data_IF_574882880157
#
_entry.id   IF_574882880157
#
_cell.length_a   1.000
_cell.length_b   1.000
_cell.length_c   1.000
_cell.angle_alpha   90.00
_cell.angle_beta   90.00
_cell.angle_gamma   90.00
#
_symmetry.space_group_name_H-M   'P 1'
#
loop_
_entity.id
_entity.type
_entity.pdbx_description
1 polymer ?
#
# COMPACT_ATOMS: atom_id res chain seq x y z
N UNK A 1 2.85 -9.01 -0.02
CA UNK A 1 1.82 -9.73 0.99
C UNK A 1 0.66 -9.31 0.31
N UNK A 2 0.04 -9.87 -0.07
CA UNK A 2 -1.31 -9.46 -0.60
C UNK A 2 -2.97 -9.47 0.37
N UNK A 3 -4.28 -9.32 -0.40
CA UNK A 3 -5.04 -10.36 -0.59
C UNK A 3 -4.96 -12.04 -0.41
N UNK A 4 -5.26 -12.23 0.82
CA UNK A 4 -5.30 -14.01 0.65
C UNK A 4 -6.59 -14.18 0.11
N UNK A 5 -6.56 -15.37 -0.89
CA UNK A 5 -7.12 -16.57 -1.66
C UNK A 5 -7.56 -17.67 -0.98
N UNK A 6 -8.43 -18.03 -0.87
CA UNK A 6 -9.09 -19.39 0.00
C UNK A 6 -8.74 -20.67 -0.97
N UNK A 7 -8.81 -19.94 -2.31
CA UNK A 7 -8.65 -20.96 -3.65
C UNK A 7 -7.30 -22.25 -3.42
N UNK A 8 -6.14 -21.67 -3.27
CA UNK A 8 -5.04 -22.63 -3.10
C UNK A 8 -5.31 -23.32 -1.43
N UNK A 9 -5.73 -23.05 -1.12
CA UNK A 9 -6.58 -24.03 0.64
C UNK A 9 -7.95 -24.14 0.36
N UNK A 10 -8.52 -24.27 -0.46
CA UNK A 10 -9.74 -24.46 -0.17
C UNK A 10 -10.11 -26.01 0.66
N UNK A 11 -9.34 -26.95 0.86
CA UNK A 11 -9.37 -28.40 1.22
C UNK A 11 -9.29 -28.17 2.99
N UNK A 12 -8.66 -27.08 3.51
CA UNK A 12 -8.51 -26.41 5.12
C UNK A 12 -9.77 -26.01 5.23
N UNK A 13 -10.47 -24.78 4.70
CA UNK A 13 -11.59 -24.11 4.69
C UNK A 13 -12.33 -25.18 4.98
N UNK A 14 -12.47 -26.36 3.61
CA UNK A 14 -13.36 -27.33 3.73
C UNK A 14 -13.52 -28.50 5.68
N UNK A 15 -12.53 -28.25 6.02
CA UNK A 15 -12.36 -29.38 7.59
C UNK A 15 -13.15 -28.38 8.68
N UNK A 16 -13.65 -26.86 7.80
CA UNK A 16 -14.30 -25.96 9.32
C UNK A 16 -15.31 -25.84 8.91
N UNK A 17 -15.70 -26.06 7.50
CA UNK A 17 -17.27 -25.67 7.06
C UNK A 17 -17.80 -26.04 5.61
N UNK A 18 -17.99 -27.85 5.76
CA UNK A 18 -18.30 -28.31 4.56
C UNK A 18 -18.62 -27.87 3.42
N UNK A 19 -17.75 -27.74 2.08
CA UNK A 19 -18.60 -27.09 0.88
C UNK A 19 -18.28 -25.45 1.02
N UNK A 20 -17.40 -25.20 1.92
CA UNK A 20 -17.07 -23.63 1.85
C UNK A 20 -15.84 -23.42 0.90
N UNK A 21 -15.11 -24.34 0.70
CA UNK A 21 -13.76 -24.27 -0.24
C UNK A 21 -14.31 -23.15 -1.41
N UNK A 22 -13.03 -22.55 -1.71
CA UNK A 22 -13.41 -21.67 -3.03
C UNK A 22 -14.48 -20.71 -3.05
N UNK A 23 -15.24 -20.42 -1.69
CA UNK A 23 -16.00 -19.52 -2.01
C UNK A 23 -16.20 -18.49 -1.07
N UNK A 24 -14.99 -18.25 -0.22
CA UNK A 24 -14.76 -17.00 0.74
C UNK A 24 -14.17 -15.97 -0.05
N UNK A 25 -14.31 -14.86 0.40
CA UNK A 25 -13.91 -13.78 -0.50
C UNK A 25 -12.02 -13.54 -0.18
N UNK A 26 -11.75 -12.55 -1.45
CA UNK A 26 -10.41 -12.56 -0.55
C UNK A 26 -10.06 -11.59 0.66
N UNK A 27 -9.72 -11.92 1.76
CA UNK A 27 -9.27 -11.03 3.23
C UNK A 27 -7.64 -11.17 2.81
N UNK A 28 -7.20 -9.47 3.38
CA UNK A 28 -5.81 -9.54 4.31
C UNK A 28 -5.41 -8.06 4.30
N UNK A 29 -4.13 -7.52 4.07
CA UNK A 29 -3.94 -6.58 4.80
C UNK A 29 -3.97 -5.50 3.95
N UNK A 30 -4.85 -5.37 2.77
CA UNK A 30 -4.90 -3.76 1.86
C UNK A 30 -6.29 -3.72 2.52
N UNK A 31 -7.23 -2.55 2.49
CA UNK A 31 -8.76 -2.26 2.96
C UNK A 31 -9.43 -2.82 2.41
N UNK A 32 -10.21 -3.57 3.48
CA UNK A 32 -11.67 -4.11 3.24
C UNK A 32 -12.56 -3.15 3.60
N UNK A 33 -14.08 -3.20 3.03
CA UNK A 33 -14.40 -2.24 3.35
C UNK A 33 -16.24 -3.38 3.69
N UNK A 34 -16.55 -3.06 4.94
CA UNK A 34 -17.47 -3.82 5.36
C UNK A 34 -18.44 -3.10 6.60
N UNK A 35 -19.73 -3.80 6.16
CA UNK A 35 -20.68 -2.19 7.22
C UNK A 35 -20.85 -2.77 8.72
N UNK A 36 -21.21 -1.54 9.89
CA UNK A 36 -20.84 -1.92 10.81
C UNK A 36 -21.84 -3.16 11.73
N UNK A 37 -23.03 -3.43 11.33
CA UNK A 37 -23.99 -5.15 11.63
C UNK A 37 -23.01 -6.38 11.14
N UNK A 38 -22.35 -5.95 10.13
CA UNK A 38 -21.92 -7.11 9.51
C UNK A 38 -20.42 -7.28 10.46
N UNK A 39 -19.91 -6.38 10.64
CA UNK A 39 -18.56 -6.76 11.45
C UNK A 39 -18.93 -7.10 12.64
N UNK A 40 -20.63 -6.55 13.44
CA UNK A 40 -21.20 -6.94 14.53
C UNK A 40 -21.16 -8.74 14.40
N UNK A 41 -21.30 -9.25 13.45
CA UNK A 41 -22.31 -10.25 13.39
C UNK A 41 -21.20 -11.51 13.46
N UNK A 42 -19.96 -10.90 12.98
CA UNK A 42 -19.01 -12.34 12.55
C UNK A 42 -17.70 -11.83 13.33
N UNK A 43 -17.98 -10.83 14.79
CA UNK A 43 -16.92 -10.96 15.44
C UNK A 43 -17.07 -12.62 16.98
N UNK A 44 -18.27 -12.98 16.72
CA UNK A 44 -18.37 -14.49 17.73
C UNK A 44 -17.62 -15.38 16.45
N UNK A 45 -18.20 -15.45 15.72
CA UNK A 45 -17.86 -16.37 14.46
C UNK A 45 -16.53 -16.33 14.65
N UNK A 46 -15.72 -15.24 13.89
CA UNK A 46 -14.50 -15.03 13.99
C UNK A 46 -13.85 -15.79 15.14
N UNK A 47 -13.76 -15.32 16.24
CA UNK A 47 -13.18 -16.12 17.13
C UNK A 47 -13.09 -17.81 17.30
N UNK A 48 -14.44 -17.85 17.24
CA UNK A 48 -15.02 -19.48 17.40
C UNK A 48 -13.78 -20.37 16.16
N UNK A 49 -13.87 -20.02 14.55
CA UNK A 49 -13.07 -20.14 13.74
C UNK A 49 -11.73 -19.89 13.86
N UNK A 50 -11.15 -19.13 13.97
CA UNK A 50 -9.94 -18.89 14.91
C UNK A 50 -9.22 -19.57 15.75
N UNK A 51 -10.17 -20.08 16.86
CA UNK A 51 -9.84 -20.85 17.64
C UNK A 51 -9.90 -22.31 17.31
N UNK A 52 -10.62 -22.85 16.41
CA UNK A 52 -11.05 -23.84 15.69
C UNK A 52 -9.64 -24.14 15.07
N UNK A 53 -9.12 -23.27 14.11
CA UNK A 53 -8.43 -23.39 13.33
C UNK A 53 -6.84 -23.65 14.27
N UNK A 54 -6.71 -23.00 15.76
CA UNK A 54 -5.55 -22.80 16.72
C UNK A 54 -5.42 -24.68 17.30
N UNK A 55 -6.55 -25.15 16.90
CA UNK A 55 -6.68 -26.60 17.53
C UNK A 55 -6.40 -27.84 16.36
N UNK A 56 -6.29 -27.13 15.26
CA UNK A 56 -6.11 -28.25 14.07
C UNK A 56 -4.63 -27.94 13.89
N UNK A 57 -3.71 -29.18 13.36
CA UNK A 57 -2.35 -29.36 13.38
C UNK A 57 -2.17 -28.75 11.69
N UNK A 58 -2.52 -29.43 11.05
CA UNK A 58 -2.95 -29.62 9.66
C UNK A 58 -3.29 -27.90 9.19
N UNK A 59 -4.22 -27.30 10.01
CA UNK A 59 -4.52 -25.74 9.74
C UNK A 59 -3.51 -25.30 9.89
N UNK A 60 -2.93 -25.27 11.27
CA UNK A 60 -1.31 -24.71 11.58
C UNK A 60 -0.39 -24.51 10.37
N UNK A 61 -0.56 -25.79 10.28
CA UNK A 61 0.51 -26.18 9.20
C UNK A 61 0.95 -25.48 7.76
N UNK A 62 -0.61 -25.45 7.40
CA UNK A 62 -0.92 -24.92 6.17
C UNK A 62 -1.50 -23.44 5.86
N UNK A 63 -1.43 -23.39 7.19
CA UNK A 63 -2.04 -21.48 6.75
C UNK A 63 -1.48 -20.42 7.50
N UNK A 64 -0.30 -20.71 8.13
CA UNK A 64 1.16 -20.08 8.64
C UNK A 64 0.33 -19.03 9.46
N UNK A 65 1.17 -18.07 9.58
CA UNK A 65 0.71 -17.16 10.63
C UNK A 65 -0.06 -16.40 10.63
N UNK A 66 -0.64 -15.82 9.60
CA UNK A 66 -2.00 -15.57 9.30
C UNK A 66 -3.29 -15.59 10.11
N UNK A 67 -2.99 -16.67 11.06
CA UNK A 67 -4.40 -17.68 11.31
C UNK A 67 -5.98 -17.10 11.70
N UNK A 68 -5.73 -15.62 12.26
CA UNK A 68 -6.84 -15.04 13.04
C UNK A 68 -7.43 -14.88 11.74
N UNK A 69 -6.74 -13.93 10.80
CA UNK A 69 -7.31 -13.41 9.51
C UNK A 69 -7.92 -14.76 8.46
N UNK A 70 -7.54 -15.94 8.57
CA UNK A 70 -8.38 -17.28 7.98
C UNK A 70 -9.43 -17.10 8.77
N UNK A 71 -9.71 -17.27 10.18
CA UNK A 71 -10.48 -17.56 10.85
C UNK A 71 -11.90 -16.39 10.65
N UNK A 72 -11.23 -15.02 10.22
CA UNK A 72 -12.84 -14.08 9.76
C UNK A 72 -12.86 -14.65 8.51
N UNK A 73 -12.02 -14.87 7.33
CA UNK A 73 -12.45 -15.63 5.87
C UNK A 73 -13.51 -16.33 6.30
N UNK A 74 -13.36 -17.72 6.85
CA UNK A 74 -13.92 -18.61 7.29
C UNK A 74 -15.52 -18.33 7.58
N UNK A 75 -15.16 -16.96 8.70
CA UNK A 75 -16.10 -17.10 9.54
C UNK A 75 -17.51 -15.90 8.69
N UNK A 76 -16.78 -15.35 7.86
CA UNK A 76 -17.41 -14.14 6.97
C UNK A 76 -18.03 -15.08 5.76
N UNK A 77 -17.63 -15.67 5.19
CA UNK A 77 -18.14 -16.76 4.29
C UNK A 77 -18.86 -17.84 4.88
N UNK A 78 -19.13 -18.01 6.18
CA UNK A 78 -19.73 -19.25 6.27
C UNK A 78 -21.12 -18.20 6.71
N UNK A 79 -20.66 -16.93 7.15
CA UNK A 79 -22.21 -15.88 7.38
C UNK A 79 -22.85 -15.51 6.21
N UNK A 80 -22.24 -15.82 4.82
CA UNK A 80 -22.59 -14.76 3.57
C UNK A 80 -22.62 -13.82 3.50
N UNK A 81 -21.56 -13.46 4.34
CA UNK A 81 -20.81 -11.81 3.92
C UNK A 81 -19.82 -11.53 3.11
N UNK A 82 -20.13 -10.96 2.55
CA UNK A 82 -18.95 -10.41 0.76
C UNK A 82 -18.89 -8.96 1.05
N UNK A 83 -17.67 -8.97 1.15
CA UNK A 83 -16.28 -7.86 0.89
C UNK A 83 -16.39 -7.14 -0.62
N UNK A 84 -16.48 -5.77 -0.56
CA UNK A 84 -15.95 -4.68 -1.49
C UNK A 84 -14.69 -4.75 -1.67
N UNK A 85 -13.71 -5.08 -3.05
CA UNK A 85 -12.51 -4.89 -3.02
C UNK A 85 -12.44 -3.84 -3.73
N UNK A 86 -11.83 -2.64 -3.50
CA UNK A 86 -11.71 -1.70 -4.51
C UNK A 86 -10.20 -1.62 -4.71
N UNK A 87 -9.70 -1.49 -6.24
CA UNK A 87 -8.29 -1.94 -6.67
C UNK A 87 -7.75 -0.09 -6.38
N UNK A 88 -8.00 0.82 -6.22
CA UNK A 88 -7.94 1.92 -5.93
C UNK A 88 -7.08 1.88 -4.38
N UNK A 89 -7.58 0.89 -3.59
CA UNK A 89 -7.32 0.50 -1.77
C UNK A 89 -6.17 -0.66 -1.74
N UNK A 90 -6.04 -1.25 -2.61
CA UNK A 90 -5.13 -2.51 -2.84
C UNK A 90 -3.88 -1.33 -2.04
N UNK A 91 -3.14 -2.02 -1.20
CA UNK A 91 -1.73 -1.54 -0.83
C UNK A 91 -1.10 -2.72 -0.24
N UNK A 92 -0.20 -3.20 -0.81
CA UNK A 92 0.52 -4.42 -0.56
C UNK A 92 2.19 -4.07 -0.74
N UNK A 93 2.57 -4.46 0.21
CA UNK A 93 4.11 -3.73 0.23
C UNK A 93 5.17 -4.16 -0.65
N UNK A 94 5.89 -2.74 -1.17
CA UNK A 94 5.75 -1.48 -1.07
C UNK A 94 5.68 -1.07 -2.82
N UNK A 95 5.40 0.58 -2.25
CA UNK A 95 5.67 1.14 -3.69
C UNK A 95 6.10 1.59 -4.41
N UNK A 96 7.35 0.27 -4.75
CA UNK A 96 7.96 -0.09 -5.82
C UNK A 96 7.97 -0.90 -6.81
N UNK A 97 7.63 -1.79 -6.48
CA UNK A 97 7.76 -3.26 -7.14
C UNK A 97 6.11 -3.62 -7.69
N UNK A 98 5.20 -2.15 -7.61
CA UNK A 98 3.44 -2.59 -8.23
C UNK A 98 3.18 -1.23 -8.74
N UNK A 99 3.90 -0.22 -8.89
CA UNK A 99 3.36 0.97 -9.50
C UNK A 99 2.77 0.75 -10.90
N UNK A 100 3.40 -0.45 -11.45
CA UNK A 100 2.68 -0.80 -12.90
C UNK A 100 1.97 -2.03 -13.41
N UNK A 101 1.84 -3.00 -11.64
CA UNK A 101 0.82 -3.88 -11.93
C UNK A 101 -0.76 -3.17 -11.99
N UNK A 102 -1.38 -3.51 -13.14
CA UNK A 102 -2.91 -3.60 -12.73
C UNK A 102 -2.65 -4.76 -12.31
N UNK A 103 -3.73 -4.21 -11.17
CA UNK A 103 -4.26 -5.19 -10.09
C UNK A 103 -5.50 -6.43 -11.38
N UNK A 104 -4.84 -7.42 -11.77
CA UNK A 104 -5.87 -8.02 -12.84
C UNK A 104 -6.50 -8.94 -11.60
N UNK A 105 -7.90 -8.68 -11.12
CA UNK A 105 -8.74 -9.51 -10.78
C UNK A 105 -10.53 -8.99 -11.09
N UNK A 106 -11.33 -10.12 -11.35
CA UNK A 106 -12.82 -9.35 -11.86
C UNK A 106 -12.63 -8.74 -10.34
N UNK A 107 -14.07 -8.03 -10.36
CA UNK A 107 -14.33 -7.15 -9.77
C UNK A 107 -15.77 -8.35 -9.07
N UNK A 108 -15.37 -9.05 -8.02
CA UNK A 108 -16.36 -9.80 -7.19
C UNK A 108 -17.59 -8.91 -6.99
N UNK A 109 -18.92 -9.83 -6.31
CA UNK A 109 -19.88 -9.23 -6.33
C UNK A 109 -20.27 -7.97 -5.27
N UNK A 110 -21.82 -6.90 -6.15
CA UNK A 110 -21.98 -6.11 -5.17
C UNK A 110 -22.40 -6.58 -3.82
N UNK A 111 -22.10 -5.52 -2.58
CA UNK A 111 -21.99 -5.77 -1.39
C UNK A 111 -23.61 -6.14 -1.04
N UNK A 112 -23.54 -7.27 -0.30
CA UNK A 112 -24.72 -7.71 0.53
C UNK A 112 -25.11 -6.97 1.92
N UNK A 113 -26.52 -6.75 1.83
CA UNK A 113 -26.60 -6.14 3.58
C UNK A 113 -27.18 -7.29 4.60
N UNK A 114 -27.75 -6.94 5.38
CA UNK A 114 -28.87 -7.82 6.25
C UNK A 114 -29.94 -7.67 4.95
N UNK A 115 -30.45 -7.29 4.67
CA UNK A 115 -31.29 -7.07 3.83
C UNK A 115 -31.68 -7.59 2.34
N UNK A 116 -30.46 -8.16 1.99
CA UNK A 116 -29.64 -8.43 0.52
C UNK A 116 -29.15 -7.52 0.03
N UNK A 117 -28.59 -8.15 -1.69
CA UNK A 117 -28.04 -7.45 -2.43
C UNK A 117 -27.99 -6.07 -2.84
N UNK A 118 -27.21 -5.00 -2.58
CA UNK A 118 -27.43 -3.53 -3.23
C UNK A 118 -27.64 -3.58 -4.68
N UNK A 119 -28.97 -3.06 -4.84
CA UNK A 119 -29.42 -2.68 -6.20
C UNK A 119 -28.46 -1.63 -6.65
N UNK A 120 -28.79 -1.00 -8.12
CA UNK A 120 -27.60 -0.17 -8.69
C UNK A 120 -28.78 0.60 -8.55
N UNK A 121 -28.35 2.20 -7.86
CA UNK A 121 -28.74 3.61 -7.83
C UNK A 121 -28.86 3.95 -5.83
N UNK A 122 -28.74 2.72 -5.20
CA UNK A 122 -28.69 3.30 -3.99
C UNK A 122 -27.64 3.61 -3.35
N UNK A 123 -27.06 4.39 -2.32
CA UNK A 123 -26.05 5.18 -1.90
C UNK A 123 -25.55 4.09 -1.05
N UNK A 124 -24.20 3.84 -0.95
CA UNK A 124 -23.22 2.97 -0.60
C UNK A 124 -23.23 3.62 1.10
N UNK A 125 -23.85 3.33 2.30
CA UNK A 125 -23.71 3.46 3.84
C UNK A 125 -22.43 3.21 4.36
N UNK A 126 -21.28 2.64 3.70
CA UNK A 126 -20.05 1.66 4.31
C UNK A 126 -19.32 2.57 5.08
N UNK A 127 -19.21 2.64 6.49
CA UNK A 127 -18.30 3.46 7.26
C UNK A 127 -17.17 2.23 7.97
N UNK A 128 -16.35 1.57 7.61
CA UNK A 128 -15.21 0.50 8.39
C UNK A 128 -14.10 0.42 7.46
N UNK A 129 -13.03 1.14 7.30
CA UNK A 129 -11.07 1.41 6.47
C UNK A 129 -10.76 0.72 7.68
N UNK A 130 -10.31 -0.41 7.40
CA UNK A 130 -9.52 -1.94 7.72
C UNK A 130 -8.24 -1.68 7.09
N UNK A 131 -7.01 -1.58 7.66
CA UNK A 131 -5.75 -1.59 6.77
C UNK A 131 -4.71 -2.21 7.64
N UNK A 132 -3.87 -3.15 7.12
CA UNK A 132 -2.52 -3.85 8.23
C UNK A 132 -1.70 -2.88 7.61
N UNK A 133 -0.94 -2.53 6.83
CA UNK A 133 0.16 -1.33 6.45
C UNK A 133 0.47 -0.67 7.03
N UNK A 134 1.47 0.29 7.45
CA UNK A 134 1.89 1.61 6.91
C UNK A 134 2.08 1.90 5.15
N UNK A 135 1.47 3.20 5.40
CA UNK A 135 2.25 3.49 3.92
C UNK A 135 2.80 4.36 4.06
N UNK A 136 4.21 4.10 3.50
CA UNK A 136 5.29 4.89 3.88
C UNK A 136 5.81 5.22 2.96
N UNK A 137 5.88 6.82 2.63
CA UNK A 137 7.12 7.38 1.49
C UNK A 137 8.50 8.14 2.17
N UNK A 138 9.29 8.15 1.59
CA UNK A 138 10.54 9.61 1.45
C UNK A 138 9.15 10.90 1.25
N UNK A 139 9.97 12.04 1.06
CA UNK A 139 9.50 12.78 0.83
C UNK A 139 9.18 13.19 -0.67
N UNK A 140 10.16 12.48 -1.12
CA UNK A 140 10.68 12.42 -2.60
C UNK A 140 9.77 11.12 -3.44
N UNK A 141 8.86 10.91 -2.90
CA UNK A 141 7.93 9.47 -3.08
C UNK A 141 8.14 8.39 -3.43
N UNK A 142 9.18 8.48 -2.91
CA UNK A 142 9.80 6.73 -2.44
C UNK A 142 9.22 6.01 -1.64
N UNK A 143 8.51 4.52 -1.83
CA UNK A 143 7.98 4.07 -0.95
C UNK A 143 9.06 3.37 0.36
N UNK A 144 8.74 3.52 1.27
CA UNK A 144 9.72 2.64 2.21
C UNK A 144 8.63 1.30 2.40
N UNK A 145 9.44 0.58 2.87
CA UNK A 145 8.97 -1.29 3.71
C UNK A 145 9.53 -1.56 4.79
N UNK A 146 8.67 -1.73 5.50
CA UNK A 146 9.13 -2.14 7.13
C UNK A 146 9.78 -1.51 7.92
N UNK A 147 9.94 0.30 7.60
CA UNK A 147 10.00 0.84 8.22
C UNK A 147 9.41 2.45 8.37
N UNK A 148 9.43 3.39 9.37
CA UNK A 148 8.60 4.51 9.00
C UNK A 148 9.03 5.79 7.95
N UNK A 149 8.55 5.75 7.45
CA UNK A 149 9.11 7.06 5.93
C UNK A 149 9.09 8.46 6.50
N UNK A 150 9.79 9.63 5.51
CA UNK A 150 9.67 10.41 6.14
C UNK A 150 7.92 11.33 6.13
N UNK A 151 7.05 10.85 5.01
CA UNK A 151 5.85 10.39 4.92
C UNK A 151 5.12 9.57 5.63
N UNK A 152 4.12 9.56 6.60
CA UNK A 152 3.61 8.27 6.92
C UNK A 152 2.39 8.30 7.03
N UNK A 153 1.64 7.19 6.51
CA UNK A 153 -0.12 7.20 6.81
C UNK A 153 -0.43 5.60 7.52
N UNK A 154 0.13 5.76 9.22
CA UNK A 154 0.26 4.46 9.89
C UNK A 154 -0.99 4.23 10.83
N UNK A 155 -2.06 4.12 11.20
CA UNK A 155 -2.95 3.63 11.83
C UNK A 155 -2.18 3.56 13.56
N UNK A 156 -1.01 3.29 13.78
CA UNK A 156 -0.45 3.29 14.97
C UNK A 156 0.10 4.38 15.51
N UNK A 157 0.25 5.81 14.13
CA UNK A 157 0.21 7.14 14.71
C UNK A 157 -1.08 7.73 15.62
N UNK A 158 -2.19 6.48 15.44
CA UNK A 158 -3.70 6.97 15.66
C UNK A 158 -4.00 5.95 16.81
N UNK A 159 -3.38 5.56 17.23
CA UNK A 159 -3.82 4.49 18.58
C UNK A 159 -4.82 4.87 19.70
N UNK A 160 -4.57 6.01 19.97
CA UNK A 160 -5.66 6.78 20.93
C UNK A 160 -6.42 7.67 20.25
N UNK A 161 -6.70 8.49 19.20
CA UNK A 161 -6.95 9.17 18.40
C UNK A 161 -7.46 9.11 17.04
N UNK A 162 -8.75 9.47 16.38
CA UNK A 162 -8.17 9.81 15.08
C UNK A 162 -7.38 9.97 14.35
N UNK A 163 -7.08 10.31 13.03
CA UNK A 163 -6.23 10.79 12.19
C UNK A 163 -6.76 12.55 12.08
N UNK A 164 -6.24 13.41 12.22
CA UNK A 164 -6.46 15.13 12.21
C UNK A 164 -7.09 14.81 10.76
N UNK A 165 -7.64 16.43 11.03
CA UNK A 165 -8.77 16.61 9.54
C UNK A 165 -7.28 17.66 8.76
N UNK A 166 -6.15 17.87 8.91
CA UNK A 166 -5.29 18.57 7.97
C UNK A 166 -3.99 17.54 7.92
N UNK A 167 -4.30 15.86 8.16
CA UNK A 167 -2.86 15.29 7.74
C UNK A 167 -1.88 15.81 6.52
N UNK A 168 -0.98 15.82 6.62
CA UNK A 168 0.32 16.08 5.53
C UNK A 168 -0.19 15.48 4.50
N UNK A 169 -0.14 16.07 3.03
CA UNK A 169 -0.41 15.49 1.68
C UNK A 169 0.63 14.13 1.94
N UNK A 170 0.20 13.40 0.84
CA UNK A 170 1.40 12.49 0.67
C UNK A 170 2.59 13.46 -0.60
N UNK A 171 3.89 12.72 -0.65
CA UNK A 171 4.33 13.46 -1.43
C UNK A 171 4.06 13.42 -2.63
N UNK A 172 4.07 14.35 -4.08
CA UNK A 172 3.43 14.23 -5.12
C UNK A 172 3.79 13.24 -6.02
N UNK A 173 5.08 12.50 -5.82
CA UNK A 173 5.93 11.52 -6.51
C UNK A 173 5.23 9.92 -5.56
N UNK A 174 4.45 10.00 -4.50
CA UNK A 174 3.70 9.22 -4.42
C UNK A 174 2.30 8.24 -5.02
N UNK A 175 2.17 7.37 -4.89
CA UNK A 175 0.91 6.60 -5.77
C UNK A 175 0.20 7.06 -5.65
N UNK A 176 -1.09 7.33 -6.80
CA UNK A 176 -2.28 7.71 -6.69
C UNK A 176 -3.14 7.48 -5.02
N UNK A 177 -2.87 5.83 -5.13
CA UNK A 177 -3.55 5.29 -4.03
C UNK A 177 -3.44 6.17 -2.78
N UNK A 178 -2.55 6.49 -2.35
CA UNK A 178 -1.83 7.25 -1.00
C UNK A 178 -3.10 8.87 -1.27
N UNK A 179 -2.82 9.33 -2.27
CA UNK A 179 -3.72 10.22 -2.41
C UNK A 179 -4.98 10.33 -2.29
N UNK A 180 -5.54 9.28 -3.17
CA UNK A 180 -6.92 8.62 -3.12
C UNK A 180 -7.56 8.20 -1.29
N UNK A 181 -6.81 7.60 -0.86
CA UNK A 181 -7.03 7.56 0.65
C UNK A 181 -6.92 8.60 1.52
N UNK A 182 -6.19 9.56 1.24
CA UNK A 182 -6.20 10.59 1.85
C UNK A 182 -7.28 11.59 2.01
N UNK A 183 -7.34 11.85 0.93
CA UNK A 183 -8.61 12.07 -0.03
C UNK A 183 -9.95 11.99 0.84
N UNK A 184 -10.22 10.30 0.84
CA UNK A 184 -11.49 9.94 1.61
C UNK A 184 -11.29 10.12 3.02
N UNK A 185 -10.34 9.69 3.76
CA UNK A 185 -10.06 10.39 4.86
C UNK A 185 -10.31 11.48 5.53
N UNK A 186 -10.26 13.06 4.15
CA UNK A 186 -10.23 14.13 4.60
C UNK A 186 -12.09 14.11 4.70
N UNK A 187 -12.38 13.46 3.47
CA UNK A 187 -14.02 13.10 3.65
C UNK A 187 -14.74 13.13 4.44
N UNK A 188 -14.46 11.58 4.61
CA UNK A 188 -14.75 11.38 6.12
C UNK A 188 -14.86 12.16 7.17
N UNK A 189 -13.56 12.75 7.34
CA UNK A 189 -13.70 13.59 8.94
C UNK A 189 -14.05 15.07 8.59
N UNK A 190 -14.81 15.51 7.53
CA UNK A 190 -15.20 16.69 7.01
C UNK A 190 -16.82 16.35 7.27
N UNK A 191 -17.31 14.78 6.83
CA UNK A 191 -18.70 14.42 7.34
C UNK A 191 -19.13 14.19 8.47
N UNK A 192 -18.21 13.70 9.78
CA UNK A 192 -18.38 13.23 10.74
C UNK A 192 -18.47 14.31 12.05
N UNK A 193 -19.19 14.52 12.16
CA UNK A 193 -19.64 15.71 13.33
C UNK A 193 -18.58 15.32 14.58
N UNK A 194 -18.38 14.35 14.92
CA UNK A 194 -17.44 13.86 16.30
C UNK A 194 -16.37 13.21 16.09
N UNK A 195 -15.89 13.58 14.79
CA UNK A 195 -14.44 13.88 14.48
C UNK A 195 -13.18 14.35 15.59
N UNK A 196 -13.03 14.35 16.29
CA UNK A 196 -12.15 14.44 17.33
C UNK A 196 -11.18 15.62 17.05
N UNK A 197 -11.45 17.14 17.37
CA UNK A 197 -10.80 18.43 17.37
C UNK A 197 -9.99 18.35 18.43
N UNK A 198 -9.46 17.62 19.37
CA UNK A 198 -8.69 17.48 20.28
C UNK A 198 -7.93 16.21 20.03
N UNK A 199 -6.77 17.11 20.04
CA UNK A 199 -5.41 16.58 20.34
C UNK A 199 -4.84 15.34 19.77
N UNK A 200 -5.15 14.92 18.34
CA UNK A 200 -4.59 13.96 18.06
C UNK A 200 -3.66 14.50 16.63
N UNK A 201 -2.02 14.74 17.63
CA UNK A 201 -1.16 14.89 17.08
C UNK A 201 -0.80 13.27 16.61
N UNK A 202 -0.78 13.03 15.26
CA UNK A 202 0.41 12.20 14.78
C UNK A 202 1.51 12.21 15.50
N UNK A 203 1.74 11.40 15.72
CA UNK A 203 3.60 10.77 16.58
C UNK A 203 4.36 9.95 15.92
N UNK A 204 4.68 10.96 14.91
CA UNK A 204 5.75 10.10 13.74
C UNK A 204 6.84 9.65 14.10
N UNK A 205 7.09 10.11 15.34
CA UNK A 205 8.85 10.16 16.21
C UNK A 205 8.52 8.57 16.97
N UNK A 206 7.63 8.47 17.44
CA UNK A 206 7.46 7.04 18.02
C UNK A 206 7.84 5.60 17.54
N UNK A 207 8.06 5.94 16.29
CA UNK A 207 8.20 4.62 15.16
C UNK A 207 9.79 5.18 14.35
N UNK A 208 10.60 3.82 14.51
CA UNK A 208 11.84 4.41 13.77
C UNK A 208 11.99 4.89 12.10
N UNK A 209 12.36 6.16 12.49
CA UNK A 209 12.12 7.61 11.30
C UNK A 209 13.48 6.88 10.39
N UNK A 210 13.39 6.28 9.27
CA UNK A 210 13.92 5.99 8.37
C UNK A 210 14.09 7.68 7.36
N UNK A 211 15.00 8.26 7.66
CA UNK A 211 15.64 9.49 6.77
C UNK A 211 16.22 9.08 5.56
N UNK A 212 15.97 9.47 4.31
CA UNK A 212 17.03 9.36 3.34
C UNK A 212 17.99 10.39 2.92
N UNK A 213 18.10 11.52 3.88
CA UNK A 213 18.26 12.75 3.71
C UNK A 213 20.08 12.70 4.10
N UNK A 214 21.40 12.76 3.34
CA UNK A 214 22.87 13.21 3.14
C UNK A 214 23.22 13.24 1.76
N UNK A 215 22.69 14.01 1.18
CA UNK A 215 23.82 14.30 0.41
C UNK A 215 23.69 15.63 -0.69
N UNK A 216 24.99 16.54 -1.32
CA UNK A 216 25.55 17.64 -1.64
C UNK A 216 24.25 17.70 -2.66
N UNK A 217 24.30 16.86 -3.52
CA UNK A 217 23.09 16.89 -4.68
C UNK A 217 21.68 17.43 -4.71
N UNK A 218 21.22 17.66 -3.62
CA UNK A 218 19.98 18.84 -3.29
C UNK A 218 20.55 20.43 -3.80
N UNK A 219 22.08 20.74 -3.23
CA UNK A 219 22.43 22.28 -3.63
C UNK A 219 22.62 22.36 -4.89
N UNK A 220 22.63 21.69 -5.95
CA UNK A 220 22.72 21.77 -7.74
C UNK A 220 21.68 22.21 -8.14
N UNK A 221 22.35 23.49 -8.77
CA UNK A 221 20.72 23.93 -9.20
C UNK A 221 20.13 22.72 -10.72
N UNK A 222 21.47 21.98 -11.49
CA UNK A 222 20.68 21.41 -12.18
C UNK A 222 20.04 20.08 -11.57
N UNK A 223 20.28 20.02 -10.46
CA UNK A 223 19.50 18.83 -10.15
C UNK A 223 18.04 18.70 -9.97
N UNK A 224 17.19 20.27 -9.85
CA UNK A 224 15.82 20.40 -9.11
C UNK A 224 15.39 19.93 -10.18
N UNK A 225 15.72 19.74 -11.28
CA UNK A 225 14.55 18.95 -12.54
C UNK A 225 14.17 18.19 -12.53
N UNK A 226 15.73 17.33 -12.07
CA UNK A 226 15.19 15.44 -11.90
C UNK A 226 14.88 15.17 -10.25
N UNK A 227 14.94 15.95 -9.48
CA UNK A 227 14.68 15.89 -7.88
C UNK A 227 13.17 15.77 -7.72
N UNK A 228 12.54 14.35 -7.82
CA UNK A 228 11.15 13.97 -7.61
C UNK A 228 10.41 14.58 -9.29
N UNK A 229 11.02 14.03 -10.10
CA UNK A 229 10.63 14.09 -11.22
C UNK A 229 10.90 12.66 -12.00
N UNK A 230 10.06 12.10 -12.74
CA UNK A 230 10.37 10.70 -13.56
C UNK A 230 9.02 10.00 -13.84
N UNK A 231 8.61 8.58 -14.04
CA UNK A 231 9.69 8.34 -14.16
C UNK A 231 10.65 8.28 -15.91
N UNK A 232 11.95 8.21 -15.34
CA UNK A 232 12.75 8.93 -16.74
C UNK A 232 13.04 7.82 -17.33
N UNK A 233 13.72 7.77 -18.45
CA UNK A 233 14.07 6.63 -19.46
C UNK A 233 15.64 7.17 -19.77
N UNK A 234 16.56 6.46 -18.79
CA UNK A 234 18.29 6.54 -19.58
C UNK A 234 18.94 5.89 -20.52
N UNK A 235 18.58 5.98 -21.69
CA UNK A 235 19.65 5.49 -22.82
C UNK A 235 20.89 5.87 -22.98
N UNK A 236 21.56 4.57 -23.38
CA UNK A 236 23.17 5.30 -24.11
C UNK A 236 23.95 3.88 -24.58
N UNK A 237 25.27 4.33 -25.05
CA UNK A 237 25.96 2.98 -25.31
C UNK A 237 27.39 2.99 -24.34
N UNK A 238 27.64 1.67 -23.91
CA UNK A 238 28.90 1.34 -23.23
C UNK A 238 29.94 0.37 -24.24
N UNK A 239 31.06 1.32 -24.94
CA UNK A 239 31.64 0.52 -26.06
C UNK A 239 30.52 0.46 -27.28
N UNK A 240 30.26 -0.55 -27.46
CA UNK A 240 29.33 -0.93 -28.88
C UNK A 240 28.50 -1.64 -28.21
N UNK A 241 27.94 -1.74 -26.82
CA UNK A 241 26.58 -2.28 -26.32
C UNK A 241 25.90 -1.20 -25.85
N UNK A 242 24.87 -1.67 -26.30
CA UNK A 242 23.65 -0.05 -26.06
C UNK A 242 22.84 -0.91 -24.58
N UNK A 243 22.35 0.67 -23.74
CA UNK A 243 21.88 0.34 -22.79
C UNK A 243 20.56 1.18 -22.82
N UNK A 244 19.59 0.91 -21.97
CA UNK A 244 18.19 1.28 -21.63
C UNK A 244 18.16 0.83 -20.30
N UNK A 245 17.53 1.78 -19.12
CA UNK A 245 17.18 1.92 -18.00
C UNK A 245 15.82 2.56 -18.47
N UNK A 246 14.86 2.05 -18.08
CA UNK A 246 13.05 2.45 -18.16
C UNK A 246 12.88 2.68 -16.29
N UNK A 247 11.96 4.02 -16.17
CA UNK A 247 11.63 3.89 -15.27
C UNK A 247 12.66 4.36 -14.23
N UNK A 248 13.44 5.67 -14.49
CA UNK A 248 14.58 5.53 -13.17
C UNK A 248 13.96 6.61 -12.40
N UNK A 249 13.84 6.71 -11.49
CA UNK A 249 13.83 7.88 -10.19
C UNK A 249 14.99 8.37 -9.53
N UNK A 250 15.19 9.69 -9.92
CA UNK A 250 16.23 10.50 -9.42
C UNK A 250 16.13 11.80 -7.90
N UNK A 251 16.15 10.86 -7.10
CA UNK A 251 16.17 11.50 -5.39
C UNK A 251 17.02 12.15 -5.18
N UNK A 252 16.22 13.17 -4.22
CA UNK A 252 17.28 14.51 -3.96
C UNK A 252 18.52 13.89 -2.85
N UNK A 253 17.85 13.00 -2.30
CA UNK A 253 18.90 12.31 -1.46
C UNK A 253 20.22 11.55 -1.79
N UNK A 254 20.11 11.90 -3.19
CA UNK A 254 21.57 10.74 -4.15
C UNK A 254 21.31 9.62 -3.95
N UNK A 255 20.41 9.06 -4.09
CA UNK A 255 19.50 7.91 -4.16
C UNK A 255 19.16 8.05 -5.84
N UNK A 256 18.87 6.52 -6.70
CA UNK A 256 18.00 6.51 -7.72
C UNK A 256 17.26 5.00 -7.75
N UNK A 257 16.36 4.94 -8.20
CA UNK A 257 15.42 3.56 -8.27
C UNK A 257 15.41 3.26 -9.52
N UNK A 258 15.69 2.10 -10.31
CA UNK A 258 15.14 1.82 -11.56
C UNK A 258 14.59 0.78 -11.54
N UNK A 259 13.86 0.24 -12.65
CA UNK A 259 12.85 -1.09 -12.63
C UNK A 259 14.29 -2.78 -12.36
N UNK A 260 15.30 -2.32 -12.97
CA UNK A 260 16.14 -3.61 -13.05
C UNK A 260 16.94 -3.05 -11.26
N UNK A 261 16.49 -2.69 -10.20
CA UNK A 261 17.38 -2.19 -8.95
C UNK A 261 17.74 -0.74 -8.34
N UNK A 262 18.66 -0.59 -7.76
CA UNK A 262 18.29 0.61 -6.97
C UNK A 262 20.21 1.37 -6.99
N UNK A 263 20.07 2.46 -7.02
CA UNK A 263 21.89 3.14 -7.43
C UNK A 263 21.91 4.39 -6.41
N UNK A 264 23.47 4.68 -6.27
CA UNK A 264 23.29 6.24 -6.49
C UNK A 264 23.85 7.14 -7.31
N UNK A 265 23.29 8.38 -6.87
CA UNK A 265 23.62 9.40 -8.02
C UNK A 265 24.24 10.63 -7.44
N UNK A 266 24.80 11.32 -7.99
CA UNK A 266 25.55 12.80 -7.65
C UNK A 266 25.65 13.83 -8.65
N UNK A 267 25.99 15.03 -8.52
CA UNK A 267 26.62 15.91 -9.54
C UNK A 267 28.24 16.46 -9.44
N UNK A 268 28.89 15.71 -10.28
CA UNK A 268 30.62 16.57 -9.75
C UNK A 268 30.94 17.21 -11.31
N UNK A 269 31.07 18.21 -11.17
CA UNK A 269 31.91 19.34 -12.30
C UNK A 269 30.92 19.07 -13.39
N UNK A 270 29.54 19.65 -13.20
CA UNK A 270 28.43 19.43 -13.83
C UNK A 270 28.35 18.04 -14.73
N UNK A 271 28.93 17.01 -14.36
CA UNK A 271 28.31 15.34 -14.81
C UNK A 271 27.67 14.69 -14.03
N UNK A 272 26.15 14.25 -14.21
CA UNK A 272 26.06 13.54 -13.49
C UNK A 272 26.19 12.26 -13.36
N UNK A 273 26.27 11.85 -11.96
CA UNK A 273 27.43 10.01 -11.77
C UNK A 273 25.67 9.36 -11.48
N UNK A 274 25.91 8.11 -12.04
CA UNK A 274 24.57 7.17 -11.50
C UNK A 274 26.06 6.18 -11.11
N UNK A 275 25.63 5.65 -9.75
CA UNK A 275 26.00 4.19 -9.79
C UNK A 275 25.08 2.85 -9.31
N UNK A 276 24.96 2.35 -10.50
CA UNK A 276 23.62 1.40 -10.33
C UNK A 276 24.59 -0.46 -10.39
N UNK A 277 24.03 -1.23 -9.33
CA UNK A 277 25.01 -2.63 -9.67
C UNK A 277 26.35 -2.50 -10.20
N UNK A 278 27.47 -1.29 -9.57
CA UNK A 278 28.34 -1.12 -9.27
C UNK A 278 29.08 -1.23 -10.90
N UNK A 279 27.94 -0.64 -11.56
CA UNK A 279 27.98 -0.05 -13.24
C UNK A 279 27.89 2.01 -12.62
N UNK A 280 29.60 2.48 -12.95
CA UNK A 280 29.10 3.44 -13.11
C UNK A 280 28.76 4.31 -14.06
N UNK A 281 28.20 5.21 -14.59
CA UNK A 281 27.64 5.89 -15.84
C UNK A 281 28.01 7.39 -15.49
N UNK A 282 28.55 7.90 -16.72
CA UNK A 282 28.25 9.53 -16.91
C UNK A 282 27.79 10.20 -17.67
N UNK A 283 27.13 11.35 -17.03
CA UNK A 283 25.73 11.23 -17.80
C UNK A 283 26.36 12.82 -17.54
N UNK A 284 26.34 13.32 -19.11
CA UNK A 284 25.93 14.88 -19.69
C UNK A 284 24.85 15.42 -19.58
N UNK A 285 24.06 15.99 -18.89
CA UNK A 285 23.00 16.53 -19.53
C UNK A 285 22.98 17.30 -20.45
N UNK A 286 22.09 16.91 -21.57
CA UNK A 286 21.42 17.85 -22.46
C UNK A 286 20.11 17.88 -22.72
N UNK A 287 20.05 19.34 -21.82
CA UNK A 287 18.57 19.72 -21.84
C UNK A 287 18.22 20.71 -22.49
N UNK A 288 17.19 19.82 -23.40
CA UNK A 288 16.52 20.54 -24.48
C UNK A 288 15.03 20.75 -23.87
N UNK A 289 13.92 21.97 -24.73
CA UNK A 289 13.00 22.18 -24.43
C UNK A 289 12.05 21.23 -24.38
N UNK A 290 11.00 21.14 -23.45
CA UNK A 290 10.27 19.97 -23.04
C UNK A 290 9.22 20.00 -24.83
N UNK A 291 9.11 19.10 -25.05
CA UNK A 291 8.52 18.49 -26.28
C UNK A 291 7.00 17.87 -25.96
#
# INVERSE_FOLDING_TARGET
>A
FGYMIAVGQAHIVDLFVPGLGGKTDPVGPSPLIIHREQLQRVVQPWMEFTEKIMHSREAIASLGWVREMWGYCIAAANLGIKHRLLKAYQFEGGSIGNHNKQLAWPVPPTPVTAEGPIVAGVNMPYYLFHYTYGIEYSIEGIAVELQVGEWSLDKRHYMSYPPPRDFTAPPQCAHDRAHILRALYMNASAALPFWADAGARADPSRYHKFSFRETDARAHEDAHVLLGTGPWSLMGKVGRSSFRLDKLWVLGNGWLVAQKGHGRWGVVDNVITFEICSVQLLVKPVMGAAG
#
